data_IF_400004861351
#
_entry.id   IF_400004861351
#
_cell.length_a   1.000
_cell.length_b   1.000
_cell.length_c   1.000
_cell.angle_alpha   90.00
_cell.angle_beta   90.00
_cell.angle_gamma   90.00
#
_symmetry.space_group_name_H-M   'P 1'
#
loop_
_entity.id
_entity.type
_entity.pdbx_description
1 polymer ?
#
# COMPACT_ATOMS: atom_id res chain seq x y z
N UNK A 1 29.27 -64.30 -17.63
CA UNK A 1 28.17 -63.68 -17.70
C UNK A 1 27.16 -63.00 -16.65
N UNK A 2 26.96 -64.21 -15.60
CA UNK A 2 25.95 -64.01 -14.81
C UNK A 2 26.07 -63.16 -13.88
N UNK A 3 27.43 -62.87 -13.41
CA UNK A 3 27.64 -62.08 -12.09
C UNK A 3 27.75 -60.32 -12.38
N UNK A 4 28.36 -60.15 -13.70
CA UNK A 4 28.01 -58.78 -14.21
C UNK A 4 26.74 -58.31 -14.01
N UNK A 5 26.15 -58.97 -14.83
CA UNK A 5 23.96 -58.59 -14.76
C UNK A 5 23.78 -58.11 -13.67
N UNK A 6 23.91 -59.12 -12.68
CA UNK A 6 23.89 -59.37 -11.08
C UNK A 6 24.04 -57.78 -10.92
N UNK A 7 25.52 -57.26 -10.65
CA UNK A 7 26.30 -56.43 -10.54
C UNK A 7 25.44 -54.92 -11.05
N UNK A 8 25.26 -54.61 -12.42
CA UNK A 8 24.41 -53.94 -12.60
C UNK A 8 22.63 -54.04 -12.44
N UNK A 9 22.21 -55.28 -12.09
CA UNK A 9 20.78 -55.20 -11.34
C UNK A 9 20.86 -54.23 -9.92
N UNK A 10 21.77 -54.63 -9.20
CA UNK A 10 22.24 -53.95 -7.95
C UNK A 10 22.34 -52.24 -8.36
N UNK A 11 22.85 -52.14 -9.02
CA UNK A 11 23.56 -50.74 -9.12
C UNK A 11 21.86 -49.87 -9.79
N UNK A 12 21.21 -50.41 -10.61
CA UNK A 12 19.82 -49.88 -11.09
C UNK A 12 18.82 -49.73 -9.89
N UNK A 13 18.47 -50.21 -9.02
CA UNK A 13 17.93 -50.26 -7.76
C UNK A 13 18.48 -49.11 -7.04
N UNK A 14 19.86 -49.39 -6.54
CA UNK A 14 20.13 -47.90 -5.64
C UNK A 14 20.06 -46.67 -6.11
N UNK A 15 20.01 -46.71 -7.58
CA UNK A 15 19.87 -45.25 -8.31
C UNK A 15 18.36 -44.54 -7.70
N UNK A 16 17.20 -45.88 -7.98
CA UNK A 16 16.29 -45.78 -7.51
C UNK A 16 15.27 -45.12 -5.89
N UNK A 17 16.33 -44.92 -5.01
CA UNK A 17 16.32 -44.73 -3.95
C UNK A 17 16.73 -43.43 -3.60
N UNK A 18 17.82 -42.84 -4.73
CA UNK A 18 18.52 -41.64 -4.19
C UNK A 18 17.30 -40.15 -5.19
N UNK A 19 16.56 -40.59 -5.67
CA UNK A 19 15.31 -40.05 -6.20
C UNK A 19 14.16 -39.14 -5.08
N UNK A 20 15.08 -39.36 -3.61
CA UNK A 20 13.94 -38.67 -2.96
C UNK A 20 13.33 -37.25 -3.07
N UNK A 21 12.39 -36.71 -3.43
CA UNK A 21 11.70 -35.56 -3.52
C UNK A 21 12.38 -34.23 -2.37
N UNK A 22 13.77 -33.61 -2.46
CA UNK A 22 13.90 -32.85 -1.57
C UNK A 22 12.81 -31.41 -1.52
N UNK A 23 11.77 -31.78 -0.20
CA UNK A 23 10.65 -31.02 -0.03
C UNK A 23 11.69 -29.71 0.22
N UNK A 24 11.29 -28.56 -0.60
CA UNK A 24 11.72 -27.32 0.11
C UNK A 24 10.61 -26.70 0.19
N UNK A 25 11.25 -25.98 0.95
CA UNK A 25 9.90 -25.11 2.23
C UNK A 25 9.42 -23.69 1.99
N UNK A 26 8.76 -23.90 0.76
CA UNK A 26 8.06 -22.12 0.18
C UNK A 26 7.28 -21.66 1.35
N UNK A 27 6.83 -22.30 2.14
CA UNK A 27 5.81 -21.83 3.15
C UNK A 27 6.03 -20.45 3.70
N UNK A 28 7.16 -20.24 4.20
CA UNK A 28 7.55 -19.14 5.46
C UNK A 28 7.57 -17.73 4.50
N UNK A 29 7.87 -17.75 3.01
CA UNK A 29 7.67 -16.58 2.27
C UNK A 29 6.21 -16.26 2.21
N UNK A 30 5.30 -16.88 1.77
CA UNK A 30 3.82 -16.41 1.69
C UNK A 30 3.11 -16.02 3.07
N UNK A 31 3.34 -16.23 4.13
CA UNK A 31 3.26 -16.45 5.75
C UNK A 31 3.34 -14.98 5.85
N UNK A 32 4.74 -14.59 5.58
CA UNK A 32 5.63 -13.44 5.73
C UNK A 32 4.73 -12.30 4.77
N UNK A 33 4.59 -12.80 3.39
CA UNK A 33 3.73 -11.92 2.57
C UNK A 33 2.61 -11.10 3.05
N UNK A 34 1.72 -12.48 3.30
CA UNK A 34 0.38 -12.61 3.94
C UNK A 34 -0.21 -11.71 5.31
N UNK A 35 1.01 -11.69 6.44
CA UNK A 35 1.39 -11.14 7.40
C UNK A 35 1.31 -9.51 7.19
N UNK A 36 2.30 -9.45 6.62
CA UNK A 36 2.80 -7.79 5.63
C UNK A 36 0.87 -7.16 5.22
N UNK A 37 0.58 -7.98 4.44
CA UNK A 37 -0.81 -7.22 3.96
C UNK A 37 -1.80 -7.26 5.05
N UNK A 38 -1.89 -7.86 5.86
CA UNK A 38 -2.95 -7.88 6.65
C UNK A 38 -2.65 -6.73 8.10
N UNK A 39 -1.18 -6.19 8.10
CA UNK A 39 -0.97 -4.96 8.66
C UNK A 39 -1.40 -3.95 7.93
N UNK A 40 -0.88 -4.03 6.74
CA UNK A 40 -1.14 -2.60 5.94
C UNK A 40 -3.17 -2.24 6.08
N UNK A 41 -3.46 -3.43 5.81
CA UNK A 41 -5.03 -3.59 5.73
C UNK A 41 -5.57 -2.98 7.11
N UNK A 42 -5.36 -3.75 8.40
CA UNK A 42 -5.55 -2.97 9.44
C UNK A 42 -5.12 -1.53 9.95
N UNK A 43 -3.79 -1.47 9.41
CA UNK A 43 -3.34 0.16 9.14
C UNK A 43 -3.85 1.34 8.19
N UNK A 44 -4.66 0.91 7.19
CA UNK A 44 -5.41 1.82 6.67
C UNK A 44 -7.02 1.79 7.36
N UNK A 45 -7.63 1.03 8.04
CA UNK A 45 -8.95 0.25 8.56
C UNK A 45 -8.72 1.29 10.22
N UNK A 46 -7.41 1.75 10.40
CA UNK A 46 -6.99 2.23 11.56
C UNK A 46 -7.65 4.11 11.16
N UNK A 47 -6.77 3.99 9.92
CA UNK A 47 -6.74 5.62 9.23
C UNK A 47 -8.01 6.23 9.11
N UNK A 48 -9.03 4.87 8.76
CA UNK A 48 -10.11 5.65 7.98
C UNK A 48 -10.82 6.96 8.18
N UNK A 49 -11.34 6.68 9.46
CA UNK A 49 -12.26 7.80 10.58
C UNK A 49 -11.42 9.12 9.87
N UNK A 50 -9.76 9.61 9.95
CA UNK A 50 -9.11 10.32 9.67
C UNK A 50 -9.05 10.81 8.36
N UNK A 51 -9.33 9.99 7.00
CA UNK A 51 -9.26 10.08 5.69
C UNK A 51 -10.90 9.99 5.27
N UNK A 52 -11.49 9.22 5.74
CA UNK A 52 -13.17 10.13 5.98
C UNK A 52 -13.34 11.70 5.67
N UNK A 53 -12.87 12.07 7.54
CA UNK A 53 -12.73 13.63 7.64
C UNK A 53 -12.28 14.41 6.66
N UNK A 54 -10.79 14.07 6.08
CA UNK A 54 -10.35 14.71 5.11
C UNK A 54 -10.70 15.16 3.59
N UNK A 55 -11.13 13.99 2.96
CA UNK A 55 -12.25 14.31 2.20
C UNK A 55 -13.24 14.61 1.95
N UNK A 56 -13.88 14.53 3.51
CA UNK A 56 -15.29 15.70 3.21
C UNK A 56 -15.05 16.72 3.64
N UNK A 57 -13.84 17.09 4.46
CA UNK A 57 -13.83 18.62 4.66
C UNK A 57 -13.32 19.36 3.46
N UNK A 58 -12.12 18.75 2.63
CA UNK A 58 -11.43 19.31 1.47
C UNK A 58 -12.83 19.38 0.56
N UNK A 59 -14.03 18.47 0.35
CA UNK A 59 -15.22 18.47 -1.18
C UNK A 59 -15.93 19.44 -0.75
N UNK A 60 -15.91 19.53 0.35
CA UNK A 60 -17.57 20.66 1.30
C UNK A 60 -17.03 22.42 0.84
N UNK A 61 -15.43 22.49 1.84
CA UNK A 61 -14.25 23.78 1.20
C UNK A 61 -14.17 24.31 0.00
N UNK A 62 -14.38 22.62 -1.11
CA UNK A 62 -14.18 23.54 -2.66
C UNK A 62 -15.66 23.19 -3.43
N UNK A 63 -16.60 23.06 -2.36
CA UNK A 63 -18.25 23.42 -3.32
C UNK A 63 -17.97 22.02 -4.25
N UNK A 64 -17.03 20.87 -3.88
CA UNK A 64 -17.83 20.26 -4.76
C UNK A 64 -18.09 18.83 -4.36
N UNK A 65 -19.17 18.06 -5.33
CA UNK A 65 -20.50 16.93 -4.85
C UNK A 65 -19.17 16.04 -3.95
N UNK A 66 -19.65 15.75 -2.53
CA UNK A 66 -19.32 14.40 -1.93
C UNK A 66 -18.90 12.98 -2.62
N UNK A 67 -17.66 12.86 -2.75
CA UNK A 67 -16.90 11.64 -2.92
C UNK A 67 -17.10 10.46 -2.26
N UNK A 68 -17.16 9.19 -2.26
CA UNK A 68 -16.97 8.24 -1.40
C UNK A 68 -15.51 7.29 -2.03
N UNK A 69 -15.45 6.26 -0.81
CA UNK A 69 -13.91 5.60 -1.87
C UNK A 69 -13.87 4.37 -0.79
N UNK A 70 -13.42 3.16 -1.82
CA UNK A 70 -12.87 2.05 -1.00
C UNK A 70 -11.21 1.74 -0.07
N UNK A 71 -11.37 1.46 0.68
CA UNK A 71 -10.55 0.84 1.62
C UNK A 71 -8.87 0.28 1.00
N UNK A 72 -9.99 -1.09 0.18
CA UNK A 72 -8.98 -1.79 -0.79
C UNK A 72 -8.23 -1.44 -1.40
N UNK A 73 -8.40 -0.07 -2.14
CA UNK A 73 -8.05 0.49 -3.19
C UNK A 73 -6.87 1.64 -2.58
N UNK A 74 -6.71 1.68 -1.27
CA UNK A 74 -5.70 2.76 -0.50
C UNK A 74 -4.55 2.27 -0.54
N UNK A 75 -3.66 3.15 -1.17
CA UNK A 75 -2.30 2.74 -1.21
C UNK A 75 -1.50 3.75 0.09
N UNK A 76 -0.31 3.02 0.39
CA UNK A 76 0.68 3.49 1.42
C UNK A 76 1.73 4.02 0.53
N UNK A 77 2.05 4.98 -0.21
CA UNK A 77 2.85 5.70 -0.63
C UNK A 77 4.61 5.83 0.07
N UNK A 78 4.26 6.37 1.11
CA UNK A 78 5.46 6.50 1.83
C UNK A 78 5.29 6.30 3.55
N UNK A 79 5.92 5.62 4.18
CA UNK A 79 6.25 5.64 5.79
C UNK A 79 7.28 6.03 6.30
N UNK A 80 7.97 7.58 7.01
CA UNK A 80 9.16 8.10 7.51
C UNK A 80 8.69 8.38 8.44
N UNK A 81 9.62 7.79 9.99
CA UNK A 81 9.81 8.13 10.99
C UNK A 81 10.75 9.71 11.14
N UNK A 82 10.04 10.25 12.04
CA UNK A 82 10.63 11.68 12.22
C UNK A 82 11.69 11.61 12.70
N UNK A 83 11.43 11.05 14.18
CA UNK A 83 12.82 11.27 14.40
C UNK A 83 13.15 9.29 15.56
N UNK A 84 14.45 9.61 15.43
CA UNK A 84 14.70 7.42 15.76
C UNK A 84 14.40 7.47 17.38
N UNK A 85 13.90 6.10 17.76
CA UNK A 85 13.52 6.20 18.99
C UNK A 85 11.77 6.56 19.35
N UNK A 86 11.60 7.63 18.55
CA UNK A 86 10.17 8.36 18.72
C UNK A 86 9.13 7.09 18.04
N UNK A 87 7.69 7.52 18.58
CA UNK A 87 6.95 6.65 17.58
C UNK A 87 5.94 7.70 16.81
N UNK A 88 6.70 8.89 16.33
CA UNK A 88 6.17 10.12 15.23
C UNK A 88 6.61 9.53 14.28
N UNK A 89 5.51 9.14 13.22
CA UNK A 89 5.89 9.66 11.53
C UNK A 89 5.10 10.27 10.75
N UNK A 90 5.60 10.69 9.69
CA UNK A 90 4.83 10.99 8.55
C UNK A 90 4.94 9.99 7.53
N UNK A 91 3.13 9.71 7.30
CA UNK A 91 3.02 9.30 6.70
C UNK A 91 1.64 9.35 5.08
N UNK A 92 2.01 9.28 4.03
CA UNK A 92 1.54 9.83 2.96
C UNK A 92 1.03 8.19 2.13
N UNK A 93 -0.43 8.77 1.96
CA UNK A 93 -1.53 7.89 1.17
C UNK A 93 -1.96 8.06 0.50
N UNK A 94 -2.77 7.68 -0.74
CA UNK A 94 -3.34 7.82 -1.85
C UNK A 94 -4.35 7.33 -2.19
N UNK A 95 -5.51 7.59 -2.03
CA UNK A 95 -6.74 7.04 -2.44
C UNK A 95 -7.83 7.00 -3.57
N UNK A 96 -8.29 6.80 -4.25
CA UNK A 96 -9.08 7.02 -5.34
C UNK A 96 -10.70 7.07 -4.67
N UNK A 97 -11.39 7.98 -5.73
CA UNK A 97 -12.68 8.68 -5.02
C UNK A 97 -13.48 8.49 -6.26
N UNK A 98 -14.84 8.33 -5.83
CA UNK A 98 -15.75 7.98 -7.15
C UNK A 98 -17.23 8.75 -6.51
N UNK A 99 -18.41 9.07 -7.67
CA UNK A 99 -19.54 9.65 -7.33
C UNK A 99 -20.72 8.47 -7.68
N UNK A 100 -20.21 7.06 -7.70
CA UNK A 100 -21.21 6.07 -7.59
C UNK A 100 -20.58 4.76 -8.32
N UNK A 101 -21.16 3.24 -7.96
CA UNK A 101 -20.48 2.58 -8.11
C UNK A 101 -19.74 1.67 -9.38
N UNK A 102 -20.09 2.21 -10.48
CA UNK A 102 -20.20 2.14 -12.12
C UNK A 102 -19.17 3.48 -12.72
N UNK A 103 -18.82 4.48 -11.90
CA UNK A 103 -18.49 6.03 -12.64
C UNK A 103 -17.17 5.72 -12.54
N UNK A 104 -15.42 5.47 -13.52
CA UNK A 104 -14.33 5.48 -13.26
C UNK A 104 -14.32 6.14 -11.71
N UNK A 105 -13.26 6.10 -11.11
CA UNK A 105 -12.59 7.02 -10.18
C UNK A 105 -12.59 8.55 -10.62
N UNK A 106 -12.69 9.41 -10.17
CA UNK A 106 -13.28 11.07 -10.50
C UNK A 106 -11.68 11.72 -9.70
N UNK A 107 -11.37 11.16 -8.91
CA UNK A 107 -10.29 11.73 -8.14
C UNK A 107 -9.29 10.95 -7.41
N UNK A 108 -8.02 11.35 -7.20
CA UNK A 108 -6.92 11.01 -6.59
C UNK A 108 -6.55 12.00 -5.14
N UNK A 109 -6.84 11.27 -4.54
CA UNK A 109 -6.48 12.04 -3.63
C UNK A 109 -5.13 11.54 -2.79
N UNK A 110 -4.21 12.37 -2.86
CA UNK A 110 -3.18 12.08 -1.71
C UNK A 110 -2.78 12.88 -0.37
N UNK A 111 -2.63 12.26 0.53
CA UNK A 111 -2.95 12.94 1.87
C UNK A 111 -1.73 12.66 2.34
N UNK A 112 -1.01 13.44 3.35
CA UNK A 112 0.05 12.94 3.93
C UNK A 112 -0.56 13.75 5.76
N UNK A 113 -0.03 12.63 6.75
CA UNK A 113 -0.35 12.84 8.05
C UNK A 113 0.65 12.37 8.57
N UNK A 114 0.64 13.37 9.71
CA UNK A 114 1.66 12.74 11.19
C UNK A 114 0.85 12.13 11.89
N UNK A 115 1.48 10.80 12.40
CA UNK A 115 1.15 10.04 13.75
C UNK A 115 1.59 9.93 14.69
N UNK A 116 1.17 10.34 15.70
CA UNK A 116 1.99 10.09 17.05
C UNK A 116 1.27 9.38 18.26
N UNK A 117 1.65 8.81 19.03
CA UNK A 117 0.77 8.92 20.39
C UNK A 117 0.37 9.93 20.78
N UNK A 118 -0.04 10.99 19.93
CA UNK A 118 -1.06 12.71 20.71
C UNK A 118 -2.05 12.25 19.13
N UNK A 119 -2.31 11.06 18.46
CA UNK A 119 -3.35 11.15 17.85
C UNK A 119 -2.46 11.31 16.33
N UNK A 120 -3.48 11.77 15.12
CA UNK A 120 -3.15 11.25 13.97
C UNK A 120 -3.96 12.92 13.35
N UNK A 121 -2.52 13.61 12.65
CA UNK A 121 -3.16 15.24 12.07
C UNK A 121 -2.99 14.87 10.58
N UNK A 122 -3.55 15.82 9.69
CA UNK A 122 -3.59 16.20 7.99
C UNK A 122 -2.75 16.98 8.26
N UNK A 123 -1.78 16.96 7.53
CA UNK A 123 -0.76 17.96 7.10
C UNK A 123 -0.65 18.30 5.83
N UNK A 124 -1.53 17.43 5.09
CA UNK A 124 -1.24 17.95 3.30
C UNK A 124 -2.59 16.88 2.50
N UNK A 125 -3.32 17.57 1.63
CA UNK A 125 -4.30 16.95 0.87
C UNK A 125 -4.24 17.31 -0.63
N UNK A 126 -3.69 16.68 -1.23
CA UNK A 126 -2.95 16.92 -2.66
C UNK A 126 -4.51 16.25 -3.57
N UNK A 127 -5.46 17.41 -3.91
CA UNK A 127 -6.66 16.06 -5.38
C UNK A 127 -5.88 16.46 -6.30
N UNK A 128 -5.76 15.21 -7.00
CA UNK A 128 -5.73 15.19 -8.88
C UNK A 128 -6.97 14.92 -9.61
N UNK A 129 -7.34 15.64 -10.46
CA UNK A 129 -9.06 15.21 -11.27
C UNK A 129 -7.94 13.97 -12.33
N UNK A 130 -9.39 13.06 -12.21
CA UNK A 130 -9.28 11.54 -12.77
C UNK A 130 -8.09 10.36 -12.33
N UNK A 131 -7.84 9.40 -13.60
CA UNK A 131 -6.86 8.27 -12.62
C UNK A 131 -5.15 8.82 -12.78
N UNK A 132 -4.76 8.43 -11.35
CA UNK A 132 -3.33 8.59 -11.19
C UNK A 132 -2.35 8.03 -12.25
N UNK A 133 -1.86 8.88 -13.36
CA UNK A 133 -1.07 7.96 -14.48
C UNK A 133 -0.05 6.95 -13.37
N UNK A 134 -0.08 6.91 -12.21
CA UNK A 134 0.99 5.85 -11.28
C UNK A 134 0.37 4.64 -11.17
N UNK A 135 -0.59 4.46 -11.30
CA UNK A 135 -1.16 3.23 -10.95
C UNK A 135 -0.93 2.48 -12.60
N UNK A 136 -1.00 2.61 -13.43
CA UNK A 136 0.04 2.03 -15.06
C UNK A 136 0.81 1.74 -15.30
N UNK A 137 1.89 2.71 -14.37
CA UNK A 137 3.93 2.03 -14.93
C UNK A 137 4.41 2.73 -13.56
N UNK A 138 4.56 1.43 -13.17
CA UNK A 138 5.70 1.19 -12.50
C UNK A 138 7.07 1.28 -13.56
N UNK A 139 7.28 2.63 -14.23
CA UNK A 139 8.26 3.56 -15.05
C UNK A 139 7.84 4.56 -15.46
N UNK A 140 9.06 5.65 -15.11
CA UNK A 140 9.21 6.45 -16.19
C UNK A 140 8.84 8.27 -14.98
N UNK A 141 9.91 8.56 -14.55
CA UNK A 141 10.33 9.83 -14.10
C UNK A 141 10.25 10.67 -14.97
N UNK A 142 9.02 12.58 -15.35
CA UNK A 142 9.07 13.27 -15.36
C UNK A 142 7.99 13.94 -16.05
N UNK A 143 7.55 15.10 -15.38
CA UNK A 143 6.46 16.09 -15.95
C UNK A 143 6.07 16.49 -15.15
N UNK A 144 6.12 17.68 -14.07
CA UNK A 144 5.66 18.54 -13.72
C UNK A 144 4.23 19.38 -14.58
N UNK A 145 2.77 19.55 -14.04
CA UNK A 145 2.10 20.32 -14.47
C UNK A 145 1.01 20.71 -13.33
N UNK A 146 1.12 21.76 -12.30
CA UNK A 146 0.62 22.35 -11.97
C UNK A 146 -0.33 22.14 -10.47
N UNK A 147 0.75 22.22 -9.66
CA UNK A 147 0.16 22.09 -8.25
C UNK A 147 -0.17 22.64 -6.83
N UNK A 148 -0.97 23.29 -7.12
CA UNK A 148 -1.79 24.29 -6.02
C UNK A 148 -1.70 24.27 -4.52
N UNK A 149 -0.81 24.15 -4.01
CA UNK A 149 -0.69 23.78 -2.90
C UNK A 149 -1.12 25.21 -2.08
N UNK A 150 -2.24 25.08 -0.83
CA UNK A 150 -2.38 26.17 -0.38
C UNK A 150 -2.36 25.43 1.74
N UNK A 151 -1.72 26.31 2.04
CA UNK A 151 -0.95 26.59 3.44
C UNK A 151 -2.33 26.23 4.39
N UNK A 152 -2.87 25.58 5.00
CA UNK A 152 -3.77 25.87 6.14
C UNK A 152 -2.84 26.23 7.72
N UNK A 153 -2.46 27.55 7.61
CA UNK A 153 -1.73 28.34 8.93
C UNK A 153 -2.59 28.84 8.93
N UNK A 154 -3.37 29.43 10.29
CA UNK A 154 -4.05 30.23 10.92
C UNK A 154 -4.04 30.14 12.29
N UNK A 155 -3.51 30.40 13.02
CA UNK A 155 -3.25 31.08 14.46
C UNK A 155 -4.24 31.84 14.55
N UNK A 156 -5.20 31.78 15.61
CA UNK A 156 -5.57 33.11 16.33
C UNK A 156 -5.66 32.87 17.72
N UNK A 157 -4.55 33.15 18.39
CA UNK A 157 -4.30 33.44 20.01
C UNK A 157 -5.39 35.19 19.66
N UNK A 158 -6.44 35.18 20.18
CA UNK A 158 -6.80 36.06 21.30
C UNK A 158 -8.11 35.94 22.35
#
# INVERSE_FOLDING_TARGET
MNGLKKMLSLLSILFMFLQVPSQTNASNLEVNIKQIKDLQDVFITTLDPHISKAIREYYKVKGIPMRSYALWDAKILEIQRLEEGSFSFKVTIQIRTYTGTHNPPEGVETMTFNISPFGVKLLEFVHHEGEPQDFLTGDKIGSCFACSVIPLTGSIVQ
#
